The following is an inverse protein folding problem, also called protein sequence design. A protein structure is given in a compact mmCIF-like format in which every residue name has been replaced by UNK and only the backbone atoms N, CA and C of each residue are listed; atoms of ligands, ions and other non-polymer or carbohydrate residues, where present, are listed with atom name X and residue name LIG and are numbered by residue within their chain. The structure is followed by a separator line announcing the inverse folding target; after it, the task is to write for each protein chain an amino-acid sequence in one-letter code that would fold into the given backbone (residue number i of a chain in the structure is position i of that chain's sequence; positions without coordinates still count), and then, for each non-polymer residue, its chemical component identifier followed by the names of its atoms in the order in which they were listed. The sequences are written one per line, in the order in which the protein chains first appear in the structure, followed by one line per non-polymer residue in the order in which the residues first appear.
data_IF_339774057961
#
_entry.id   IF_339774057961
#
_cell.length_a   1.000
_cell.length_b   1.000
_cell.length_c   1.000
_cell.angle_alpha   90.00
_cell.angle_beta   90.00
_cell.angle_gamma   90.00
#
_symmetry.space_group_name_H-M   'P 1'
#
loop_
_entity.id
_entity.type
_entity.pdbx_description
1 polymer ?
#
# COMPACT_ATOMS: atom_id res chain seq x y z
N UNK A 1 -11.30 6.48 4.07
CA UNK A 1 -10.43 6.79 2.85
C UNK A 1 -10.53 5.52 1.67
N UNK A 2 -10.71 5.73 0.91
CA UNK A 2 -10.47 4.75 -0.27
C UNK A 2 -9.26 4.46 -1.05
N UNK A 3 -8.91 3.60 -0.97
CA UNK A 3 -7.69 3.13 -1.20
C UNK A 3 -7.11 1.90 -2.31
N UNK A 4 -6.00 2.09 -3.25
CA UNK A 4 -5.91 1.05 -4.47
C UNK A 4 -4.72 0.29 -3.70
N UNK A 5 -4.76 -1.49 -3.69
CA UNK A 5 -3.78 -1.85 -2.88
C UNK A 5 -3.29 -2.59 -4.28
N UNK A 6 -1.92 -2.66 -4.18
CA UNK A 6 -1.24 -3.12 -4.97
C UNK A 6 -0.54 -4.02 -4.12
N UNK A 7 -0.03 -5.16 -4.92
CA UNK A 7 1.18 -6.30 -4.48
C UNK A 7 2.03 -6.21 -5.56
N UNK A 8 3.32 -6.98 -4.79
CA UNK A 8 4.55 -7.38 -5.69
C UNK A 8 5.25 -8.98 -4.86
N UNK A 9 5.33 -9.76 -5.67
CA UNK A 9 5.95 -10.92 -5.25
C UNK A 9 7.34 -10.28 -5.03
N UNK A 10 8.16 -10.91 -3.93
CA UNK A 10 9.55 -10.50 -3.46
C UNK A 10 10.36 -11.89 -4.14
N UNK A 11 11.90 -11.55 -3.91
CA UNK A 11 12.65 -13.06 -4.28
C UNK A 11 12.63 -13.90 -2.94
N UNK A 12 11.98 -13.61 -1.91
CA UNK A 12 11.84 -14.98 -0.93
C UNK A 12 10.57 -15.56 -0.77
N UNK A 13 10.01 -15.40 -2.09
CA UNK A 13 8.58 -16.13 -2.51
C UNK A 13 7.23 -15.32 -1.03
N UNK A 14 7.80 -14.13 -0.71
CA UNK A 14 6.56 -13.24 0.14
C UNK A 14 5.89 -12.28 -0.55
N UNK A 15 4.96 -11.96 -0.55
CA UNK A 15 4.39 -10.77 -1.29
C UNK A 15 4.67 -9.39 -0.68
N UNK A 16 5.05 -8.01 -1.04
CA UNK A 16 4.67 -6.73 -0.31
C UNK A 16 3.93 -6.29 -0.82
N UNK A 17 3.13 -5.29 -0.17
CA UNK A 17 1.92 -4.34 -0.89
C UNK A 17 2.14 -3.16 -0.55
N UNK A 18 1.62 -2.12 -1.47
CA UNK A 18 1.57 -0.91 -1.58
C UNK A 18 -0.26 -0.46 -1.39
N UNK A 19 -0.35 0.28 -0.63
CA UNK A 19 -1.71 1.20 -0.62
C UNK A 19 -1.68 2.74 -0.96
N UNK A 20 -2.01 2.96 -1.84
CA UNK A 20 -2.16 3.95 -2.62
C UNK A 20 -3.92 4.34 -2.79
N UNK A 21 -3.78 6.12 -2.07
CA UNK A 21 -5.00 6.56 -1.78
C UNK A 21 -5.69 6.69 -3.76
N UNK A 22 -7.27 6.26 -3.74
CA UNK A 22 -7.46 5.82 -5.21
C UNK A 22 -7.51 7.07 -6.49
N UNK A 23 -7.17 8.35 -5.46
CA UNK A 23 -6.75 9.25 -6.43
C UNK A 23 -5.63 9.86 -6.67
N UNK A 24 -4.76 9.19 -5.79
CA UNK A 24 -3.04 9.12 -6.40
C UNK A 24 -2.12 8.38 -7.54
N UNK A 25 -1.52 8.63 -7.95
CA UNK A 25 -0.84 7.76 -8.90
C UNK A 25 0.08 7.34 -7.56
N UNK A 26 0.86 6.07 -8.12
CA UNK A 26 1.92 4.96 -7.72
C UNK A 26 2.87 6.35 -7.80
N UNK A 27 3.68 6.15 -6.88
CA UNK A 27 4.85 6.86 -6.18
C UNK A 27 6.18 6.30 -7.40
N UNK A 28 7.20 7.11 -7.98
CA UNK A 28 8.11 6.55 -8.88
C UNK A 28 8.79 5.93 -7.87
N UNK A 29 9.23 5.90 -6.98
CA UNK A 29 10.02 4.75 -5.58
C UNK A 29 9.51 3.65 -6.15
N UNK A 30 7.98 3.21 -6.43
CA UNK A 30 7.20 1.99 -6.39
C UNK A 30 7.30 1.76 -8.15
N UNK A 31 7.28 2.74 -8.86
CA UNK A 31 6.96 2.58 -10.48
C UNK A 31 8.27 1.50 -10.87
N UNK A 32 9.23 1.95 -10.31
CA UNK A 32 10.27 0.58 -10.86
C UNK A 32 10.06 -0.46 -10.50
N UNK A 33 8.90 -1.34 -10.40
CA UNK A 33 8.52 -2.66 -9.77
C UNK A 33 7.45 -3.02 -10.38
N UNK A 34 7.18 -4.44 -10.87
CA UNK A 34 5.97 -4.72 -11.28
C UNK A 34 4.98 -4.69 -10.44
N UNK A 35 4.56 -3.89 -9.91
CA UNK A 35 2.98 -3.78 -8.76
C UNK A 35 2.06 -4.19 -9.46
N UNK A 36 1.38 -5.53 -9.23
CA UNK A 36 0.10 -6.03 -9.78
C UNK A 36 -1.06 -5.49 -8.63
N UNK A 37 -2.22 -5.22 -9.20
CA UNK A 37 -3.80 -4.65 -8.43
C UNK A 37 -3.83 -5.80 -7.79
N UNK A 38 -4.14 -5.63 -6.55
CA UNK A 38 -4.77 -6.64 -5.53
C UNK A 38 -6.14 -6.05 -5.33
N UNK A 39 -6.27 -5.10 -4.80
CA UNK A 39 -7.59 -4.24 -5.17
C UNK A 39 -7.73 -3.26 -4.90
N UNK A 40 -9.10 -2.47 -5.53
CA UNK A 40 -9.14 -1.24 -5.96
C UNK A 40 -10.30 -1.01 -5.08
N UNK A 41 -10.11 0.65 -4.87
CA UNK A 41 -11.34 1.29 -4.22
C UNK A 41 -11.58 0.74 -2.39
N UNK A 42 -10.86 0.08 -1.96
CA UNK A 42 -10.97 -0.63 -0.55
C UNK A 42 -11.39 0.89 0.33
N UNK A 43 -12.66 0.29 0.98
CA UNK A 43 -12.88 1.16 1.80
C UNK A 43 -12.37 1.07 3.13
N UNK A 44 -11.78 1.81 3.75
CA UNK A 44 -10.64 1.71 4.89
C UNK A 44 -11.13 2.79 5.96
N UNK A 45 -11.54 2.40 7.24
CA UNK A 45 -11.79 3.61 7.93
C UNK A 45 -10.64 4.71 8.13
N UNK A 46 -11.12 5.75 7.84
CA UNK A 46 -10.64 6.87 8.18
C UNK A 46 -9.15 7.11 9.76
N UNK A 47 -9.96 5.99 10.74
CA UNK A 47 -9.25 5.90 12.20
C UNK A 47 -8.59 4.32 12.03
N UNK A 48 -8.42 3.34 10.78
CA UNK A 48 -8.10 2.66 10.50
C UNK A 48 -6.05 2.95 10.53
N UNK A 49 -5.30 2.58 11.53
CA UNK A 49 -4.02 2.90 11.25
C UNK A 49 -3.09 1.71 10.94
N UNK A 50 -3.69 0.58 10.44
CA UNK A 50 -2.64 -0.84 10.08
C UNK A 50 -3.86 -1.38 9.19
N UNK A 51 -3.28 -2.01 8.13
CA UNK A 51 -3.71 -3.34 7.28
C UNK A 51 -3.82 -4.06 7.01
N UNK A 52 -3.89 -4.81 8.34
CA UNK A 52 -3.65 -6.37 8.60
C UNK A 52 -3.38 -7.39 7.83
N UNK A 53 -4.38 -7.50 6.94
CA UNK A 53 -4.69 -8.49 6.13
C UNK A 53 -3.57 -7.92 4.61
N UNK A 54 -2.84 -6.91 5.04
CA UNK A 54 -1.58 -6.61 3.79
C UNK A 54 -0.53 -6.17 4.66
N UNK A 55 -0.60 -6.56 5.77
CA UNK A 55 0.84 -6.02 6.55
C UNK A 55 1.22 -5.34 6.89
N UNK A 56 0.26 -3.86 6.46
CA UNK A 56 0.34 -2.36 6.31
C UNK A 56 0.61 -1.90 7.72
N UNK A 57 1.64 -1.25 8.45
CA UNK A 57 1.44 -0.85 9.99
C UNK A 57 1.55 1.03 9.72
N UNK A 58 1.08 1.54 10.60
CA UNK A 58 1.24 2.94 10.04
C UNK A 58 0.56 3.58 8.45
N UNK A 59 -0.62 3.39 8.82
CA UNK A 59 -1.30 3.44 7.48
C UNK A 59 -1.40 4.70 7.38
N UNK A 60 -2.07 5.78 8.16
CA UNK A 60 -2.50 7.13 8.09
C UNK A 60 -0.72 7.82 8.29
N UNK A 61 0.19 7.82 8.78
CA UNK A 61 1.68 8.07 9.08
C UNK A 61 2.14 7.94 7.71
N UNK A 62 2.78 6.92 7.21
CA UNK A 62 2.86 6.78 5.94
C UNK A 62 2.05 6.96 4.98
N UNK A 63 0.94 7.36 4.92
CA UNK A 63 0.12 8.27 3.79
C UNK A 63 -0.24 9.66 4.06
N UNK A 64 0.49 10.16 5.39
CA UNK A 64 0.74 11.63 5.33
C UNK A 64 1.75 12.03 4.91
N UNK A 65 2.93 11.47 5.61
CA UNK A 65 4.69 11.42 4.91
C UNK A 65 4.89 11.11 3.55
N UNK A 66 3.89 10.72 3.01
CA UNK A 66 4.74 9.83 1.66
C UNK A 66 3.98 10.31 1.11
N UNK A 67 2.51 9.76 0.89
CA UNK A 67 1.16 10.00 0.51
C UNK A 67 0.77 8.82 -0.21
N UNK A 68 1.37 7.53 0.16
CA UNK A 68 1.14 6.19 0.71
C UNK A 68 1.63 5.81 1.59
N UNK A 69 1.09 3.74 1.84
CA UNK A 69 2.14 3.09 2.51
C UNK A 69 2.33 1.89 2.30
N UNK A 70 3.29 1.21 2.51
CA UNK A 70 3.60 -0.02 2.28
C UNK A 70 3.61 -1.11 3.27
N UNK A 71 4.04 -1.89 2.85
CA UNK A 71 4.86 -3.13 3.86
C UNK A 71 6.13 -3.00 4.20
N UNK A 72 6.83 -2.67 5.48
CA UNK A 72 8.02 -2.43 5.43
C UNK A 72 8.70 -3.71 5.05
N UNK A 73 9.92 -3.33 4.07
CA UNK A 73 11.03 -4.20 3.43
C UNK A 73 11.73 -4.23 4.62
N UNK A 74 12.04 -5.50 4.85
CA UNK A 74 12.95 -6.60 5.47
C UNK A 74 14.54 -6.90 5.10
#
# INVERSE_FOLDING_TARGET
MRLDIYRRPESDGSFSYLAVPEARAIPEEATNTDWVVEARALDVPDHEDTLQQYSIPHLNEQIAEKGYAMTPLH
#
